data_IF_157067801562
#
_entry.id   IF_157067801562
#
_cell.length_a   1.000
_cell.length_b   1.000
_cell.length_c   1.000
_cell.angle_alpha   90.00
_cell.angle_beta   90.00
_cell.angle_gamma   90.00
#
_symmetry.space_group_name_H-M   'P 1'
#
loop_
_entity.id
_entity.type
_entity.pdbx_description
1 polymer ?
#
# COMPACT_ATOMS: atom_id res chain seq x y z
N UNK A 1 -11.40 -3.29 11.91
CA UNK A 1 -11.50 -2.25 12.11
C UNK A 1 -9.70 -1.94 12.45
N UNK A 2 -9.00 -2.39 12.64
CA UNK A 2 -7.29 -2.04 13.37
C UNK A 2 -6.59 -1.60 12.48
N UNK A 3 -6.83 -2.32 11.11
CA UNK A 3 -5.96 -2.12 9.64
C UNK A 3 -6.46 -0.43 9.25
N UNK A 4 -7.65 0.02 9.49
CA UNK A 4 -8.01 1.29 8.61
C UNK A 4 -7.19 2.39 9.28
N UNK A 5 -7.50 2.17 10.65
CA UNK A 5 -6.17 2.82 12.13
C UNK A 5 -5.39 3.07 11.53
N UNK A 6 -4.54 1.81 11.11
CA UNK A 6 -3.08 1.30 11.09
C UNK A 6 -2.91 1.99 9.63
N UNK A 7 -3.68 2.19 8.45
CA UNK A 7 -3.06 2.83 7.26
C UNK A 7 -3.36 4.09 7.56
N UNK A 8 -4.64 5.04 8.11
CA UNK A 8 -4.83 6.11 8.44
C UNK A 8 -4.07 6.93 8.97
N UNK A 9 -3.30 5.93 10.01
CA UNK A 9 -1.82 6.53 10.62
C UNK A 9 -0.63 6.50 9.76
N UNK A 10 -0.90 5.50 8.83
CA UNK A 10 0.66 5.56 7.58
C UNK A 10 0.45 6.50 6.28
N UNK A 11 -0.48 7.18 6.67
CA UNK A 11 -0.74 8.91 6.12
C UNK A 11 0.31 9.51 6.17
N UNK A 12 0.33 9.70 7.60
CA UNK A 12 1.33 10.91 8.47
C UNK A 12 2.51 10.49 8.54
N UNK A 13 2.44 9.08 8.48
CA UNK A 13 4.25 8.31 8.54
C UNK A 13 4.97 8.28 7.45
N UNK A 14 4.58 8.40 6.17
CA UNK A 14 4.65 8.19 5.19
C UNK A 14 5.45 9.99 4.28
N UNK A 15 3.88 10.33 4.12
CA UNK A 15 3.77 11.86 3.82
C UNK A 15 4.33 13.02 4.95
N UNK A 16 4.28 12.83 6.25
CA UNK A 16 4.95 13.73 7.09
C UNK A 16 6.06 13.09 7.18
N UNK A 17 7.20 12.61 6.55
CA UNK A 17 8.34 11.82 7.30
C UNK A 17 9.18 13.10 5.99
N UNK A 18 8.15 13.85 5.34
CA UNK A 18 8.90 14.93 4.41
C UNK A 18 9.39 16.22 5.22
N UNK A 19 8.50 16.55 6.17
CA UNK A 19 8.38 17.49 6.64
C UNK A 19 7.94 19.03 6.07
N UNK A 20 7.66 19.04 5.04
CA UNK A 20 7.00 19.91 4.07
C UNK A 20 6.32 19.96 3.61
N UNK A 21 5.31 20.66 2.84
CA UNK A 21 3.87 20.31 1.96
C UNK A 21 4.18 20.89 0.45
N UNK A 22 4.43 19.58 -0.38
CA UNK A 22 4.60 20.53 -1.31
C UNK A 22 4.33 18.98 -2.65
N UNK A 23 4.79 18.66 -3.66
CA UNK A 23 4.72 17.25 -4.85
C UNK A 23 5.04 16.19 -4.20
N UNK A 24 5.96 16.30 -3.36
CA UNK A 24 6.76 14.75 -3.21
C UNK A 24 5.86 14.35 -1.38
N UNK A 25 5.07 15.11 -1.13
CA UNK A 25 4.41 15.01 0.39
C UNK A 25 3.03 14.61 -0.39
N UNK A 26 2.60 15.70 -1.43
CA UNK A 26 1.22 14.32 -1.90
C UNK A 26 1.74 13.12 -2.70
N UNK A 27 2.65 13.32 -3.47
CA UNK A 27 3.46 11.76 -3.99
C UNK A 27 3.32 10.55 -2.94
N UNK A 28 3.80 11.02 -2.03
CA UNK A 28 4.15 9.96 -0.74
C UNK A 28 2.65 10.19 -0.05
N UNK A 29 1.66 10.56 0.13
CA UNK A 29 0.22 10.53 0.58
C UNK A 29 -0.57 9.33 -0.35
N UNK A 30 -0.26 9.84 -1.50
CA UNK A 30 -0.49 9.31 -2.90
C UNK A 30 -0.44 7.67 -2.72
N UNK A 31 0.73 7.52 -3.23
CA UNK A 31 1.81 6.42 -3.46
C UNK A 31 0.81 5.55 -1.98
N UNK A 32 0.55 5.86 -0.77
CA UNK A 32 0.71 5.21 0.31
C UNK A 32 -0.82 4.41 0.24
N UNK A 33 -1.85 5.34 -0.46
CA UNK A 33 -3.34 4.97 -0.60
C UNK A 33 -3.53 3.91 -1.49
N UNK A 34 -1.90 4.39 -2.60
CA UNK A 34 -2.58 3.04 -3.88
C UNK A 34 -2.03 2.08 -3.57
N UNK A 35 -0.83 2.11 -2.69
CA UNK A 35 -0.26 0.51 -2.37
C UNK A 35 -0.77 0.21 -1.74
N UNK A 36 -1.59 0.50 -0.32
CA UNK A 36 -2.52 -0.18 0.41
C UNK A 36 -3.62 -1.05 -0.33
N UNK A 37 -4.34 -0.29 -1.06
CA UNK A 37 -5.35 -0.80 -1.87
C UNK A 37 -5.01 -1.55 -2.89
N UNK A 38 -3.86 -1.17 -3.77
CA UNK A 38 -3.38 -2.68 -4.83
C UNK A 38 -3.00 -3.74 -4.07
N UNK A 39 -2.17 -3.66 -2.66
CA UNK A 39 -1.61 -4.98 -2.31
C UNK A 39 -2.72 -5.64 -1.45
N UNK A 40 -3.38 -5.24 -1.14
CA UNK A 40 -4.94 -5.68 -0.19
C UNK A 40 -5.80 -6.33 -1.71
N UNK A 41 -6.17 -5.66 -2.58
CA UNK A 41 -6.74 -6.35 -3.84
C UNK A 41 -5.98 -7.63 -4.26
N UNK A 42 -4.60 -7.25 -4.66
CA UNK A 42 -3.87 -8.63 -5.31
C UNK A 42 -4.14 -9.84 -3.87
N UNK A 43 -3.66 -9.56 -2.83
CA UNK A 43 -3.88 -10.56 -2.02
C UNK A 43 -5.12 -11.09 -1.56
N UNK A 44 -6.12 -10.34 -2.41
CA UNK A 44 -7.38 -11.23 -2.37
C UNK A 44 -7.95 -11.87 -3.32
N UNK A 45 -7.00 -11.24 -4.47
CA UNK A 45 -7.46 -12.12 -5.41
C UNK A 45 -6.45 -13.96 -5.60
N UNK A 46 -5.30 -13.17 -5.08
CA UNK A 46 -4.46 -14.46 -4.29
C UNK A 46 -5.25 -15.88 -3.60
N UNK A 47 -5.53 -15.10 -2.31
CA UNK A 47 -6.74 -16.12 -1.88
C UNK A 47 -7.63 -16.90 -2.58
N UNK A 48 -8.42 -15.88 -3.47
CA UNK A 48 -9.65 -16.84 -3.94
C UNK A 48 -8.88 -17.52 -5.13
N UNK A 49 -7.62 -17.67 -5.85
CA UNK A 49 -7.25 -18.60 -6.94
C UNK A 49 -6.75 -19.77 -6.06
N UNK A 50 -6.28 -19.18 -5.03
CA UNK A 50 -5.91 -20.61 -4.01
C UNK A 50 -6.41 -21.14 -3.26
N UNK A 51 -7.30 -21.07 -3.06
CA UNK A 51 -8.70 -21.34 -2.03
C UNK A 51 -10.18 -21.30 -2.39
N UNK A 52 -10.16 -20.69 -3.41
CA UNK A 52 -11.48 -20.94 -4.19
C UNK A 52 -12.58 -20.26 -3.70
N UNK A 53 -12.29 -19.27 -2.69
CA UNK A 53 -13.04 -18.48 -1.72
C UNK A 53 -12.28 -16.86 -1.35
N UNK A 54 -12.81 -15.62 -1.41
CA UNK A 54 -12.29 -14.62 -1.29
C UNK A 54 -12.29 -14.52 0.57
N UNK A 55 -11.22 -14.06 1.27
CA UNK A 55 -10.75 -13.62 2.52
C UNK A 55 -10.48 -12.49 2.78
N UNK A 56 -11.65 -11.98 3.91
CA UNK A 56 -11.51 -10.79 3.88
C UNK A 56 -10.21 -10.14 4.98
N UNK A 57 -9.57 -11.27 5.58
CA UNK A 57 -8.35 -11.38 6.49
C UNK A 57 -7.24 -11.20 5.62
N UNK A 58 -7.13 -11.71 4.15
CA UNK A 58 -6.19 -11.97 3.03
C UNK A 58 -6.19 -10.51 2.45
N UNK A 59 -7.74 -9.73 2.31
CA UNK A 59 -7.39 -7.82 1.78
C UNK A 59 -6.71 -7.47 3.13
N UNK A 60 -6.90 -7.29 4.34
CA UNK A 60 -6.73 -6.74 5.09
C UNK A 60 -5.03 -6.69 5.60
N UNK A 61 -4.64 -7.92 5.50
CA UNK A 61 -3.08 -8.56 5.32
C UNK A 61 -2.51 -8.05 4.19
N UNK A 62 -2.74 -8.06 3.13
CA UNK A 62 -1.99 -7.38 1.84
C UNK A 62 -2.17 -6.18 1.66
N UNK A 63 -3.46 -5.27 2.38
CA UNK A 63 -2.96 -3.51 2.84
C UNK A 63 -1.90 -3.08 3.60
N UNK A 64 -1.81 -3.82 4.94
CA UNK A 64 -0.62 -3.98 5.87
C UNK A 64 0.42 -4.19 5.03
N UNK A 65 0.68 -5.06 4.01
CA UNK A 65 1.87 -5.78 3.58
C UNK A 65 2.09 -4.61 2.72
N UNK A 66 1.47 -4.05 1.73
CA UNK A 66 1.31 -2.78 0.68
C UNK A 66 1.96 -1.60 1.41
N UNK A 67 1.46 -1.57 2.90
CA UNK A 67 1.94 -0.13 3.39
C UNK A 67 3.46 -0.43 3.89
N UNK A 68 3.71 -1.01 4.36
CA UNK A 68 5.44 -1.57 4.65
C UNK A 68 6.23 -1.59 3.55
N UNK A 69 5.89 -1.83 2.40
CA UNK A 69 6.88 -2.25 0.98
C UNK A 69 6.72 -0.73 0.61
N UNK A 70 5.59 -0.05 0.73
CA UNK A 70 5.75 1.51 -0.30
C UNK A 70 6.93 2.41 1.00
N UNK A 71 6.81 2.23 1.88
CA UNK A 71 7.56 3.12 2.77
C UNK A 71 8.66 3.67 2.82
N UNK A 72 9.70 2.66 1.87
CA UNK A 72 10.98 3.34 1.33
C UNK A 72 10.71 4.32 -0.02
N UNK A 73 10.08 3.99 -0.66
CA UNK A 73 9.71 4.35 -1.91
C UNK A 73 8.33 5.75 -2.18
N UNK A 74 8.02 5.58 -0.96
CA UNK A 74 6.62 7.14 -0.81
C UNK A 74 7.03 8.07 -1.27
N UNK A 75 8.11 8.69 -1.09
CA UNK A 75 7.76 9.91 -2.07
C UNK A 75 8.58 10.16 -3.50
N UNK A 76 9.51 8.74 -3.60
CA UNK A 76 10.55 8.45 -4.73
C UNK A 76 10.38 8.09 -5.96
N UNK A 77 9.20 7.25 -6.16
CA UNK A 77 8.29 6.55 -7.37
C UNK A 77 6.87 7.26 -7.86
N UNK A 78 7.18 7.11 -9.08
CA UNK A 78 5.46 7.03 -9.55
C UNK A 78 4.58 6.45 -9.34
N UNK A 79 3.65 7.28 -8.74
CA UNK A 79 1.80 6.32 -8.37
C UNK A 79 1.53 5.48 -9.70
N UNK A 80 2.36 4.97 -11.10
CA UNK A 80 1.77 4.10 -12.24
C UNK A 80 1.79 2.58 -11.63
N UNK A 81 0.61 2.03 -12.09
CA UNK A 81 0.49 0.79 -12.08
C UNK A 81 2.33 -0.10 -12.03
N UNK A 82 2.11 -0.01 -12.95
CA UNK A 82 4.02 -0.57 -13.31
C UNK A 82 4.50 -0.64 -11.87
N UNK A 83 4.87 0.92 -11.31
CA UNK A 83 5.79 0.82 -10.67
C UNK A 83 5.61 0.67 -8.90
N UNK A 84 3.86 0.82 -9.02
CA UNK A 84 3.31 -0.32 -8.02
C UNK A 84 3.29 -1.65 -7.87
N UNK A 85 3.36 -2.38 -8.85
CA UNK A 85 3.51 -4.02 -8.74
C UNK A 85 5.38 -3.93 -8.88
N UNK A 86 6.18 -2.91 -8.98
CA UNK A 86 7.95 -3.29 -8.97
C UNK A 86 7.60 -3.23 -7.24
N UNK A 87 6.95 -2.59 -6.93
CA UNK A 87 7.71 -2.03 -5.25
C UNK A 87 6.89 -3.36 -4.54
N UNK A 88 5.35 -3.95 -5.16
CA UNK A 88 5.30 -5.11 -4.22
C UNK A 88 5.49 -6.15 -4.95
N UNK A 89 6.03 -6.64 -5.87
CA UNK A 89 6.67 -7.92 -6.50
C UNK A 89 7.28 -8.99 -5.23
N UNK A 90 8.49 -8.31 -4.90
CA UNK A 90 9.03 -8.96 -3.91
C UNK A 90 8.28 -9.33 -2.48
N UNK A 91 6.76 -9.36 -2.45
CA UNK A 91 6.30 -9.85 -1.15
C UNK A 91 4.80 -10.24 -1.78
N UNK A 92 4.79 -10.51 -3.02
CA UNK A 92 3.72 -11.50 -3.37
C UNK A 92 4.14 -12.77 -3.65
#
# INVERSE_FOLDING_TARGET
MPTFALWFGWYGFNAGSELQVDSITGLAFLNTDVAASFAGTVWLIIDWIREKRPKFVGLLTGSVAGLATITPAAGFVSTTVRQQLLVFWPVV
#
